data_IF_050329936314
#
_entry.id   IF_050329936314
#
_cell.length_a   1.000
_cell.length_b   1.000
_cell.length_c   1.000
_cell.angle_alpha   90.00
_cell.angle_beta   90.00
_cell.angle_gamma   90.00
#
_symmetry.space_group_name_H-M   'P 1'
#
loop_
_entity.id
_entity.type
_entity.pdbx_description
1 polymer ?
#
# COMPACT_ATOMS: atom_id res chain seq x y z
N UNK A 1 9.12 -5.29 31.77
CA UNK A 1 9.16 -6.14 30.25
C UNK A 1 8.81 -4.92 29.49
N UNK A 2 9.54 -4.86 28.47
CA UNK A 2 9.39 -3.59 27.28
C UNK A 2 8.39 -4.57 26.78
N UNK A 3 7.55 -3.60 26.29
CA UNK A 3 6.29 -4.04 25.33
C UNK A 3 6.57 -3.31 24.45
N UNK A 4 6.94 -4.60 23.28
CA UNK A 4 7.55 -4.59 21.79
C UNK A 4 6.11 -5.10 20.81
N UNK A 5 5.88 -3.80 20.80
CA UNK A 5 5.31 -3.56 19.44
C UNK A 5 5.48 -4.38 18.50
N UNK A 6 4.56 -5.08 17.39
CA UNK A 6 4.92 -5.74 16.21
C UNK A 6 5.23 -5.04 15.36
N UNK A 7 5.82 -5.34 13.81
CA UNK A 7 5.49 -4.59 12.79
C UNK A 7 4.23 -4.43 12.25
N UNK A 8 3.57 -5.81 12.72
CA UNK A 8 2.01 -5.98 11.92
C UNK A 8 1.05 -4.63 12.53
N UNK A 9 1.15 -4.81 14.25
CA UNK A 9 0.66 -3.20 14.59
C UNK A 9 1.14 -2.23 14.30
N UNK A 10 2.20 -1.52 14.42
CA UNK A 10 2.66 -0.47 13.62
C UNK A 10 2.14 -0.28 12.37
N UNK A 11 2.14 -1.37 11.10
CA UNK A 11 1.47 -1.23 10.05
C UNK A 11 -0.24 -1.01 9.75
N UNK A 12 -1.12 -1.37 11.07
CA UNK A 12 -2.22 -1.71 11.36
C UNK A 12 -2.51 -0.24 11.89
N UNK A 13 -2.01 0.72 12.74
CA UNK A 13 -1.74 2.13 13.45
C UNK A 13 -1.24 2.96 11.95
N UNK A 14 -0.69 2.87 10.94
CA UNK A 14 -0.36 3.74 9.86
C UNK A 14 -1.33 3.52 8.83
N UNK A 15 -1.84 2.64 8.52
CA UNK A 15 -2.64 2.41 7.61
C UNK A 15 -4.15 3.35 8.02
N UNK A 16 -4.87 2.82 9.67
CA UNK A 16 -5.92 3.73 9.66
C UNK A 16 -5.32 5.42 10.31
N UNK A 17 -4.29 5.74 10.54
CA UNK A 17 -4.15 6.77 10.15
C UNK A 17 -4.15 7.69 9.13
N UNK A 18 -3.30 7.15 8.12
CA UNK A 18 -3.07 7.50 6.71
C UNK A 18 -4.86 7.74 6.26
N UNK A 19 -5.83 6.35 6.57
CA UNK A 19 -7.01 6.42 5.83
C UNK A 19 -7.76 7.92 6.82
N UNK A 20 -7.75 8.03 7.96
CA UNK A 20 -8.14 9.35 8.62
C UNK A 20 -7.88 10.72 7.69
N UNK A 21 -6.52 10.73 7.65
CA UNK A 21 -6.00 11.77 7.29
C UNK A 21 -6.63 12.24 5.94
N UNK A 22 -6.02 11.58 5.01
CA UNK A 22 -7.09 11.58 3.52
C UNK A 22 -8.58 11.62 3.66
N UNK A 23 -9.12 11.31 4.17
CA UNK A 23 -10.67 11.13 4.28
C UNK A 23 -11.03 12.64 5.24
N UNK A 24 -10.24 13.11 6.04
CA UNK A 24 -10.14 14.34 6.88
C UNK A 24 -9.63 15.94 5.14
N UNK A 25 -8.44 15.18 5.04
CA UNK A 25 -8.08 16.22 3.83
C UNK A 25 -8.76 16.76 2.32
N UNK A 26 -9.65 15.21 1.81
CA UNK A 26 -9.65 15.21 0.62
C UNK A 26 -11.49 14.46 0.96
N UNK A 27 -12.35 15.66 1.36
CA UNK A 27 -13.88 14.90 1.90
C UNK A 27 -14.24 14.04 0.92
N UNK A 28 -14.09 14.43 -0.84
CA UNK A 28 -14.27 13.31 -1.96
C UNK A 28 -14.36 11.74 -1.72
N UNK A 29 -12.82 11.81 -0.62
CA UNK A 29 -12.54 10.58 -0.29
C UNK A 29 -12.88 9.33 0.40
N UNK A 30 -13.93 10.31 1.22
CA UNK A 30 -14.99 9.60 1.82
C UNK A 30 -15.72 8.73 1.50
N UNK A 31 -16.49 9.55 0.55
CA UNK A 31 -17.68 8.56 -0.67
C UNK A 31 -16.90 7.84 -1.52
N UNK A 32 -15.61 8.33 -1.80
CA UNK A 32 -14.77 7.51 -2.70
C UNK A 32 -14.49 6.00 -1.71
N UNK A 33 -14.26 6.05 -0.80
CA UNK A 33 -13.77 4.78 -0.13
C UNK A 33 -15.34 3.93 -0.01
N UNK A 34 -16.16 4.42 0.57
CA UNK A 34 -17.49 3.83 0.50
C UNK A 34 -17.75 3.25 -1.29
N UNK A 35 -17.72 3.67 -2.07
CA UNK A 35 -17.76 3.42 -3.33
C UNK A 35 -16.55 2.89 -3.84
N UNK A 36 -15.66 2.57 -3.48
CA UNK A 36 -14.35 1.45 -3.95
C UNK A 36 -14.24 0.03 -2.96
N UNK A 37 -15.35 0.04 -1.60
CA UNK A 37 -15.79 -1.21 -0.78
C UNK A 37 -16.33 -1.98 -1.69
N UNK A 38 -17.60 -1.35 -2.34
CA UNK A 38 -18.68 -1.64 -2.70
C UNK A 38 -18.09 -2.32 -4.42
N UNK A 39 -17.55 -1.47 -5.16
CA UNK A 39 -16.37 -2.11 -6.45
C UNK A 39 -15.59 -3.21 -6.05
N UNK A 40 -14.79 -2.76 -5.14
CA UNK A 40 -13.18 -4.00 -4.67
C UNK A 40 -14.69 -5.20 -4.43
N UNK A 41 -15.58 -5.62 -3.79
CA UNK A 41 -16.19 -6.72 -3.72
C UNK A 41 -16.86 -7.36 -4.72
N UNK A 42 -17.39 -6.17 -5.71
CA UNK A 42 -17.38 -6.72 -6.85
C UNK A 42 -16.67 -7.05 -8.15
N UNK A 43 -15.48 -6.47 -7.68
CA UNK A 43 -14.32 -6.63 -8.70
C UNK A 43 -13.46 -8.06 -8.48
N UNK A 44 -13.39 -8.56 -7.16
CA UNK A 44 -12.29 -9.68 -6.25
C UNK A 44 -13.31 -10.76 -6.60
N UNK A 45 -14.71 -10.61 -6.95
CA UNK A 45 -15.62 -11.52 -7.52
C UNK A 45 -14.97 -11.97 -8.87
N UNK A 46 -14.79 -11.26 -9.91
CA UNK A 46 -14.51 -11.06 -11.31
C UNK A 46 -13.03 -10.61 -11.98
N UNK A 47 -12.16 -9.94 -11.60
CA UNK A 47 -11.17 -9.74 -12.41
C UNK A 47 -9.95 -9.42 -11.16
N UNK A 48 -8.54 -10.04 -11.62
CA UNK A 48 -7.67 -9.91 -10.03
C UNK A 48 -6.14 -9.23 -10.65
N UNK A 49 -6.11 -7.97 -11.62
CA UNK A 49 -4.52 -8.05 -11.97
C UNK A 49 -4.78 -6.14 -12.15
N UNK A 50 -4.88 -4.77 -11.70
CA UNK A 50 -4.23 -3.90 -12.01
C UNK A 50 -3.19 -2.72 -11.39
N UNK A 51 -2.62 -1.64 -11.66
CA UNK A 51 -1.61 -0.95 -11.17
C UNK A 51 -1.74 0.14 -10.45
N UNK A 52 -1.25 1.20 -9.84
CA UNK A 52 -0.11 2.77 -10.79
C UNK A 52 -0.04 3.35 -9.83
N UNK A 53 1.04 4.15 -9.47
CA UNK A 53 2.13 4.79 -9.80
C UNK A 53 3.28 5.06 -8.70
N UNK A 54 4.27 6.28 -8.32
CA UNK A 54 5.04 7.19 -8.83
C UNK A 54 6.25 7.37 -8.02
N UNK A 55 7.54 8.17 -8.29
CA UNK A 55 8.97 7.90 -7.45
C UNK A 55 10.62 8.30 -7.78
N UNK A 56 11.46 8.42 -7.20
CA UNK A 56 12.77 8.64 -7.84
C UNK A 56 13.58 7.72 -6.44
N UNK A 57 14.54 7.30 -6.79
CA UNK A 57 15.18 6.09 -6.60
C UNK A 57 16.01 6.64 -5.41
N UNK A 58 16.35 7.51 -4.75
CA UNK A 58 17.13 7.88 -3.65
C UNK A 58 15.79 8.11 -2.16
N UNK A 59 14.34 8.70 -2.91
CA UNK A 59 13.17 8.41 -2.28
C UNK A 59 12.98 7.20 -1.91
N UNK A 60 12.44 6.25 -3.21
CA UNK A 60 12.83 5.02 -3.13
C UNK A 60 13.46 4.26 -1.79
N UNK A 61 14.74 4.43 -1.89
CA UNK A 61 15.66 4.00 -0.92
C UNK A 61 15.36 3.98 0.21
N UNK A 62 14.74 5.62 0.84
CA UNK A 62 14.58 5.70 2.08
C UNK A 62 13.38 5.30 2.59
N UNK A 63 12.48 5.17 1.48
CA UNK A 63 10.78 4.81 1.75
C UNK A 63 11.38 3.19 2.36
N UNK A 64 11.97 2.56 1.66
CA UNK A 64 12.36 1.19 1.63
C UNK A 64 12.55 0.60 3.07
N UNK A 65 13.22 1.61 3.67
CA UNK A 65 13.95 1.77 5.03
C UNK A 65 12.61 1.67 6.00
N UNK A 66 11.05 2.77 5.93
CA UNK A 66 10.51 3.52 6.35
C UNK A 66 9.71 1.92 6.57
N UNK A 67 9.30 1.57 5.10
CA UNK A 67 8.30 0.15 5.07
C UNK A 67 8.59 -1.00 6.16
N UNK A 68 10.23 -1.61 6.08
CA UNK A 68 10.72 -2.13 6.77
C UNK A 68 10.32 -2.18 8.59
N UNK A 69 10.34 -1.34 8.62
CA UNK A 69 9.70 -1.27 10.22
C UNK A 69 8.08 -1.71 10.00
N UNK A 70 7.67 -1.50 9.64
CA UNK A 70 6.13 -2.11 9.08
C UNK A 70 6.13 -3.51 8.44
N UNK A 71 7.09 -4.14 8.56
CA UNK A 71 7.26 -5.48 8.22
C UNK A 71 7.13 -5.41 6.49
N UNK A 72 7.21 -4.61 5.76
CA UNK A 72 6.57 -4.24 4.09
C UNK A 72 7.95 -4.11 3.60
N UNK A 73 7.98 -5.44 2.44
CA UNK A 73 9.36 -5.27 1.53
C UNK A 73 8.61 -4.88 0.36
N UNK A 74 10.15 -4.61 -0.65
CA UNK A 74 9.10 -4.51 -2.22
C UNK A 74 9.14 -5.83 -3.30
N UNK A 75 7.87 -6.08 -3.38
CA UNK A 75 7.66 -6.99 -4.11
C UNK A 75 7.22 -7.04 -5.44
N UNK A 76 7.58 -7.53 -6.98
CA UNK A 76 7.57 -7.37 -7.87
C UNK A 76 8.12 -5.97 -8.40
N UNK A 77 8.81 -6.21 -9.82
CA UNK A 77 9.14 -5.03 -10.61
C UNK A 77 8.16 -4.49 -11.70
N UNK A 78 7.76 -3.01 -11.97
CA UNK A 78 6.70 -2.78 -13.21
C UNK A 78 7.39 -1.84 -13.64
N UNK A 79 7.74 -2.20 -15.69
CA UNK A 79 7.69 -1.28 -16.19
C UNK A 79 6.74 -0.39 -16.97
N UNK A 80 6.55 0.56 -16.78
CA UNK A 80 5.29 1.19 -17.49
C UNK A 80 5.82 2.10 -18.86
N UNK A 81 6.81 2.21 -18.68
CA UNK A 81 7.19 2.93 -20.51
C UNK A 81 7.11 2.11 -21.43
N UNK A 82 6.81 0.74 -21.56
CA UNK A 82 5.95 0.12 -22.48
C UNK A 82 4.69 0.70 -22.44
N UNK A 83 3.82 1.36 -21.39
CA UNK A 83 1.94 1.39 -21.95
C UNK A 83 2.69 3.35 -22.35
N UNK A 84 3.99 3.84 -22.18
CA UNK A 84 4.27 5.04 -22.60
C UNK A 84 4.23 6.04 -21.44
N UNK A 85 4.14 5.79 -19.89
CA UNK A 85 4.04 6.14 -18.67
C UNK A 85 5.58 5.99 -18.21
N UNK A 86 6.70 6.94 -17.91
CA UNK A 86 7.89 6.93 -18.03
C UNK A 86 8.18 6.77 -16.52
N UNK A 87 7.66 5.52 -15.79
CA UNK A 87 8.14 5.08 -14.43
C UNK A 87 8.49 3.86 -14.23
N UNK A 88 8.55 3.42 -12.97
CA UNK A 88 9.29 1.90 -12.43
C UNK A 88 9.09 1.41 -11.15
N UNK A 89 7.98 0.37 -10.77
CA UNK A 89 7.35 0.45 -10.16
C UNK A 89 7.99 -0.83 -8.96
N UNK A 90 7.75 -1.17 -7.53
CA UNK A 90 7.15 -1.97 -6.31
C UNK A 90 5.73 -1.72 -5.72
N UNK A 91 5.56 -2.87 -5.18
CA UNK A 91 4.62 -2.82 -4.33
C UNK A 91 5.35 -2.79 -2.81
N UNK A 92 5.05 -1.96 -1.91
CA UNK A 92 5.55 -2.47 -0.53
C UNK A 92 4.17 -2.76 -0.29
N UNK A 93 4.44 -4.22 0.89
CA UNK A 93 3.28 -5.26 1.08
C UNK A 93 4.46 -6.04 2.34
N UNK A 94 3.73 -6.71 3.40
CA UNK A 94 3.84 -8.18 4.29
C UNK A 94 4.18 -8.81 2.86
N UNK A 95 5.14 -10.12 3.37
CA UNK A 95 5.48 -11.54 2.33
C UNK A 95 5.32 -12.38 2.72
N UNK A 96 4.67 -12.61 4.18
CA UNK A 96 4.21 -13.81 4.62
C UNK A 96 2.73 -13.74 5.02
N UNK A 97 2.01 -15.27 5.62
CA UNK A 97 0.68 -15.30 4.86
C UNK A 97 0.13 -14.75 6.37
N UNK A 98 0.75 -15.15 7.33
CA UNK A 98 -0.02 -13.99 8.65
C UNK A 98 -0.43 -13.01 8.98
N UNK A 99 0.95 -12.17 8.33
CA UNK A 99 0.91 -10.83 8.38
C UNK A 99 -0.21 -10.20 7.18
N UNK A 100 -0.13 -10.59 6.11
CA UNK A 100 -1.22 -10.58 4.92
C UNK A 100 -2.33 -10.94 5.52
N UNK A 101 -2.74 -12.09 6.27
CA UNK A 101 -4.14 -12.16 6.85
C UNK A 101 -4.52 -11.06 7.97
N UNK A 102 -3.98 -10.83 8.60
CA UNK A 102 -3.98 -9.38 10.10
C UNK A 102 -4.27 -7.89 8.96
N UNK A 103 -3.33 -7.77 8.33
CA UNK A 103 -3.12 -6.59 7.63
C UNK A 103 -2.64 -6.61 6.51
N UNK A 104 -3.17 -6.84 5.34
CA UNK A 104 -2.69 -6.91 3.62
C UNK A 104 -2.73 -5.26 3.28
N UNK A 105 -2.16 -4.65 3.94
CA UNK A 105 -1.79 -3.03 3.24
C UNK A 105 -0.43 -3.04 2.76
N UNK A 106 -0.50 -2.33 1.89
CA UNK A 106 -0.11 -2.18 0.23
C UNK A 106 0.18 -0.60 0.32
N UNK A 107 1.73 -0.02 0.03
CA UNK A 107 1.74 1.34 -0.56
C UNK A 107 2.39 0.50 -2.30
N UNK A 108 2.09 0.81 -3.14
CA UNK A 108 2.56 1.06 -4.66
C UNK A 108 3.36 2.29 -4.23
N UNK A 109 4.92 2.54 -4.80
CA UNK A 109 5.74 3.28 -5.57
C UNK A 109 6.92 3.08 -6.61
N UNK A 110 6.49 4.03 -7.55
CA UNK A 110 7.30 4.10 -8.38
C UNK A 110 8.03 4.98 -9.05
#
# INVERSE_FOLDING_TARGET
MANSITADEIREQFSQAMSAMYQQEVPQYGTLLELVADVNLAVLENNPQLHENVGTAQELATLRRMFAIMGMYPVSYYDLSQAGVPVHSTAFRPIDDASLARNPFRVFTS
#
